data_IF_796351002652
#
_entry.id   IF_796351002652
#
_cell.length_a   1.000
_cell.length_b   1.000
_cell.length_c   1.000
_cell.angle_alpha   90.00
_cell.angle_beta   90.00
_cell.angle_gamma   90.00
#
_symmetry.space_group_name_H-M   'P 1'
#
loop_
_entity.id
_entity.type
_entity.pdbx_description
1 polymer ?
#
# COMPACT_ATOMS: atom_id res chain seq x y z
N UNK A 1 22.95 26.46 1.48
CA UNK A 1 21.74 25.87 1.30
C UNK A 1 20.71 26.65 0.63
N UNK A 2 20.30 25.68 -0.33
CA UNK A 2 18.86 26.30 -0.88
C UNK A 2 18.06 25.75 -0.63
N UNK A 3 17.45 26.58 -0.06
CA UNK A 3 15.71 26.02 0.15
C UNK A 3 15.02 26.32 -0.74
N UNK A 4 14.29 25.15 -1.92
CA UNK A 4 13.56 24.84 -2.14
C UNK A 4 12.12 25.47 -1.43
N UNK A 5 11.54 26.34 -2.16
CA UNK A 5 10.00 26.69 -1.69
C UNK A 5 9.12 26.28 -2.75
N UNK A 6 8.43 25.13 -2.85
CA UNK A 6 7.84 24.31 -3.62
C UNK A 6 6.38 24.61 -3.02
N UNK A 7 5.63 25.08 -4.56
CA UNK A 7 4.53 25.78 -3.99
C UNK A 7 3.39 24.08 -4.36
N UNK A 8 2.40 24.51 -2.85
CA UNK A 8 1.20 22.98 -3.06
C UNK A 8 0.54 22.81 -4.30
N UNK A 9 1.03 23.01 -5.25
CA UNK A 9 0.60 22.47 -6.46
C UNK A 9 1.73 21.61 -7.45
N UNK A 10 2.76 22.36 -7.10
CA UNK A 10 4.19 21.50 -7.55
C UNK A 10 4.84 20.39 -6.79
N UNK A 11 4.08 20.29 -5.17
CA UNK A 11 3.99 18.76 -4.46
C UNK A 11 3.19 18.13 -4.89
N UNK A 12 2.28 18.06 -5.72
CA UNK A 12 0.76 17.25 -6.15
C UNK A 12 1.76 16.84 -7.26
N UNK A 13 2.33 17.45 -8.31
CA UNK A 13 3.16 16.73 -8.94
C UNK A 13 4.20 15.91 -9.07
N UNK A 14 5.25 16.21 -8.17
CA UNK A 14 5.89 15.57 -7.57
C UNK A 14 5.63 14.37 -7.16
N UNK A 15 5.18 14.28 -5.74
CA UNK A 15 4.50 13.12 -5.05
C UNK A 15 3.56 12.26 -6.16
N UNK A 16 2.87 12.59 -7.27
CA UNK A 16 2.58 11.72 -8.29
C UNK A 16 3.30 11.16 -8.94
N UNK A 17 4.46 11.88 -9.63
CA UNK A 17 5.79 11.31 -10.08
C UNK A 17 6.67 10.10 -9.64
N UNK A 18 6.58 10.98 -8.16
CA UNK A 18 7.54 9.75 -7.17
C UNK A 18 6.72 8.13 -6.99
N UNK A 19 4.95 8.15 -6.47
CA UNK A 19 4.41 7.77 -6.78
C UNK A 19 4.19 6.49 -7.83
N UNK A 20 4.37 6.64 -9.00
CA UNK A 20 4.66 6.15 -10.35
C UNK A 20 5.75 5.06 -10.48
N UNK A 21 7.03 5.77 -9.79
CA UNK A 21 8.11 5.32 -10.32
C UNK A 21 7.97 3.66 -9.14
N UNK A 22 7.56 4.44 -7.76
CA UNK A 22 7.50 3.22 -6.72
C UNK A 22 6.24 1.97 -7.25
N UNK A 23 5.64 2.43 -8.39
CA UNK A 23 4.73 1.20 -8.61
C UNK A 23 5.54 0.54 -10.05
N UNK A 24 5.73 0.93 -10.78
CA UNK A 24 6.81 0.51 -11.88
C UNK A 24 8.16 -0.36 -11.16
N UNK A 25 8.48 0.12 -10.42
CA UNK A 25 9.61 -0.69 -9.67
C UNK A 25 8.89 -1.80 -8.53
N UNK A 26 8.24 -1.90 -8.11
CA UNK A 26 7.19 -2.93 -7.73
C UNK A 26 6.73 -3.81 -9.13
N UNK A 27 6.30 -3.56 -9.96
CA UNK A 27 6.08 -4.16 -10.66
C UNK A 27 7.23 -5.20 -11.21
N UNK A 28 8.10 -4.25 -11.37
CA UNK A 28 9.35 -5.01 -12.17
C UNK A 28 9.82 -5.72 -11.19
N UNK A 29 9.90 -6.14 -9.30
CA UNK A 29 10.17 -6.81 -8.39
C UNK A 29 9.49 -7.77 -8.39
N UNK A 30 7.83 -8.11 -8.68
CA UNK A 30 7.22 -8.97 -8.81
C UNK A 30 7.01 -10.00 -10.15
N UNK A 31 7.33 -9.52 -11.56
CA UNK A 31 7.72 -9.96 -12.64
C UNK A 31 8.97 -10.77 -12.73
N UNK A 32 10.31 -10.39 -11.85
CA UNK A 32 11.51 -10.91 -11.55
C UNK A 32 11.04 -12.13 -10.51
N UNK A 33 10.18 -12.11 -9.40
CA UNK A 33 9.89 -13.40 -8.60
C UNK A 33 9.46 -14.31 -9.00
N UNK A 34 8.00 -13.55 -10.11
CA UNK A 34 7.37 -14.64 -10.90
C UNK A 34 6.34 -15.46 -9.67
N UNK A 35 6.09 -14.89 -8.24
CA UNK A 35 5.08 -14.89 -6.95
C UNK A 35 4.60 -14.27 -6.90
N UNK A 36 3.87 -14.31 -5.55
CA UNK A 36 3.38 -12.98 -4.63
C UNK A 36 4.15 -12.46 -3.91
N UNK A 37 4.04 -11.06 -3.79
CA UNK A 37 4.83 -10.79 -1.83
C UNK A 37 3.87 -11.16 -0.94
N UNK A 38 3.92 -11.50 0.15
CA UNK A 38 3.35 -11.81 1.05
C UNK A 38 3.71 -10.51 2.16
N UNK A 39 2.45 -10.32 2.87
CA UNK A 39 3.06 -8.92 3.95
C UNK A 39 1.89 -9.48 4.80
N UNK A 40 2.12 -9.69 5.86
CA UNK A 40 1.62 -9.78 7.45
C UNK A 40 1.55 -8.18 8.43
N UNK A 41 0.21 -7.88 8.39
CA UNK A 41 -0.09 -6.87 9.25
C UNK A 41 -0.43 -7.15 10.71
N UNK A 42 0.92 -7.91 11.44
CA UNK A 42 0.70 -8.50 12.67
C UNK A 42 1.22 -7.33 13.89
N UNK A 43 0.05 -7.59 15.00
CA UNK A 43 1.12 -6.91 16.40
C UNK A 43 0.05 -7.49 17.16
N UNK A 44 0.74 -7.98 18.55
CA UNK A 44 0.15 -8.72 19.60
C UNK A 44 -1.31 -7.66 20.32
N UNK A 45 -1.11 -6.60 20.44
CA UNK A 45 -1.64 -5.72 20.69
C UNK A 45 -3.15 -5.23 20.33
N UNK A 46 -4.33 -5.74 20.57
CA UNK A 46 -5.69 -5.49 20.07
C UNK A 46 -6.18 -4.04 19.41
N UNK A 47 -6.68 -3.56 19.09
CA UNK A 47 -7.24 -2.35 18.64
C UNK A 47 -6.60 -1.21 18.23
N UNK A 48 -4.66 -1.76 17.83
CA UNK A 48 -3.64 -1.02 16.82
C UNK A 48 -4.62 -0.40 15.77
N UNK A 49 -5.71 -0.97 14.82
CA UNK A 49 -6.04 -0.70 13.76
C UNK A 49 -5.76 -1.85 12.68
N UNK A 50 -4.78 -3.09 12.92
CA UNK A 50 -4.05 -3.75 11.64
C UNK A 50 -4.97 -4.14 10.84
N UNK A 51 -6.66 -4.42 11.16
CA UNK A 51 -7.95 -5.12 10.10
C UNK A 51 -7.94 -3.41 9.02
N UNK A 52 -8.47 -2.37 10.11
CA UNK A 52 -8.36 -0.90 9.40
C UNK A 52 -6.94 -0.61 8.38
N UNK A 53 -5.83 -1.07 8.69
CA UNK A 53 -4.72 -0.95 7.93
C UNK A 53 -4.61 -1.77 6.22
N UNK A 54 -5.02 -3.03 7.24
CA UNK A 54 -5.66 -4.12 5.73
C UNK A 54 -6.37 -3.61 4.79
N UNK A 55 -7.74 -3.23 5.59
CA UNK A 55 -8.68 -2.49 4.23
C UNK A 55 -8.79 -1.32 3.35
N UNK A 56 -7.66 -0.59 4.09
CA UNK A 56 -7.24 0.93 3.39
C UNK A 56 -5.74 0.32 2.32
N UNK A 57 -5.15 -0.72 2.35
CA UNK A 57 -4.27 -1.23 1.43
C UNK A 57 -5.43 -2.38 0.26
N UNK A 58 -6.60 -2.40 0.60
CA UNK A 58 -7.09 -3.50 -0.05
C UNK A 58 -8.01 -2.55 -1.03
N UNK A 59 -8.27 -1.40 -0.39
CA UNK A 59 -8.55 -0.17 -1.26
C UNK A 59 -7.45 0.53 -2.04
N UNK A 60 -6.78 0.69 -1.65
CA UNK A 60 -5.32 1.31 -2.58
C UNK A 60 -5.37 0.83 -3.03
N UNK A 61 -5.48 -0.67 -3.24
CA UNK A 61 -4.24 -1.84 -4.40
C UNK A 61 -5.40 -1.97 -5.47
N UNK A 62 -6.68 -1.67 -4.66
CA UNK A 62 -7.74 -2.13 -5.93
C UNK A 62 -7.53 -0.27 -7.17
N UNK A 63 -7.63 0.78 -5.86
CA UNK A 63 -7.15 2.10 -7.26
C UNK A 63 -6.46 2.16 -7.74
N UNK A 64 -5.14 0.84 -7.63
CA UNK A 64 -4.05 1.25 -8.33
C UNK A 64 -3.63 0.10 -9.47
N UNK A 65 -4.73 -0.95 -9.71
CA UNK A 65 -4.62 -1.99 -10.27
C UNK A 65 -3.91 -2.73 -10.34
N UNK A 66 -3.87 -3.06 -9.15
CA UNK A 66 -2.75 -4.20 -8.42
C UNK A 66 -3.76 -5.67 -7.82
N UNK A 67 -3.16 -6.72 -8.37
CA UNK A 67 -4.08 -8.04 -8.04
C UNK A 67 -3.50 -8.32 -6.72
N UNK A 68 -4.57 -8.21 -6.15
CA UNK A 68 -4.03 -8.58 -4.48
C UNK A 68 -4.96 -9.77 -3.76
N UNK A 69 -4.64 -10.58 -3.23
CA UNK A 69 -5.69 -11.82 -2.79
C UNK A 69 -5.48 -11.27 -1.14
N UNK A 70 -6.28 -11.12 -0.41
CA UNK A 70 -6.73 -10.53 0.72
C UNK A 70 -6.96 -12.11 2.09
N UNK A 71 -6.32 -12.13 2.70
CA UNK A 71 -6.82 -13.39 3.56
C UNK A 71 -6.84 -13.10 4.96
N UNK A 72 -8.46 -12.91 5.59
CA UNK A 72 -8.73 -12.46 7.06
C UNK A 72 -8.40 -14.19 7.62
N UNK A 73 -7.19 -14.20 8.65
CA UNK A 73 -7.36 -15.62 9.30
C UNK A 73 -7.64 -15.30 11.01
N UNK A 74 -8.66 -13.94 11.37
CA UNK A 74 -8.88 -13.65 12.24
C UNK A 74 -10.56 -14.48 12.43
N UNK A 75 -10.50 -15.03 13.98
CA UNK A 75 -11.20 -16.07 13.94
C UNK A 75 -12.74 -15.19 13.95
N UNK A 76 -12.32 -13.48 13.99
CA UNK A 76 -13.99 -12.55 13.99
C UNK A 76 -14.52 -12.17 12.69
N UNK A 77 -12.75 -12.65 12.00
CA UNK A 77 -13.49 -12.06 10.38
C UNK A 77 -13.61 -10.48 10.09
N UNK A 78 -12.85 -9.95 11.18
CA UNK A 78 -13.12 -7.85 11.27
C UNK A 78 -13.15 -7.27 9.52
N UNK A 79 -11.85 -7.89 8.78
CA UNK A 79 -11.80 -7.64 7.70
C UNK A 79 -12.61 -7.64 6.31
N UNK A 80 -13.67 -8.64 6.70
CA UNK A 80 -14.42 -8.94 5.63
C UNK A 80 -16.08 -9.03 5.98
N UNK A 81 -16.00 -8.54 7.31
CA UNK A 81 -17.80 -8.01 7.63
C UNK A 81 -17.64 -7.02 6.85
#
# INVERSE_FOLDING_TARGET
MIQYYYTKKEWGVVMEKEKLKILEELRRILNNKNEAIIILNNYFKGGVGKSKLSTMFAYLTDKLNLKVLMIDKDLQATLTK
#
